data_IF_662118299065
#
_entry.id   IF_662118299065
#
_cell.length_a   1.000
_cell.length_b   1.000
_cell.length_c   1.000
_cell.angle_alpha   90.00
_cell.angle_beta   90.00
_cell.angle_gamma   90.00
#
_symmetry.space_group_name_H-M   'P 1'
#
loop_
_entity.id
_entity.type
_entity.pdbx_description
1 polymer ?
#
# COMPACT_ATOMS: atom_id res chain seq x y z
N UNK A 1 -8.00 62.24 8.49
CA UNK A 1 -8.55 61.33 9.17
C UNK A 1 -9.16 60.47 8.46
N UNK A 2 -9.19 59.29 8.46
CA UNK A 2 -10.19 58.34 7.58
C UNK A 2 -10.37 58.12 6.61
N UNK A 3 -9.54 57.51 5.72
CA UNK A 3 -9.68 56.59 4.50
C UNK A 3 -9.58 54.90 4.62
N UNK A 4 -10.69 54.42 4.44
CA UNK A 4 -11.15 52.53 4.56
C UNK A 4 -10.31 51.96 3.24
N UNK A 5 -9.60 51.17 3.86
CA UNK A 5 -9.30 50.06 2.79
C UNK A 5 -10.15 49.02 2.71
N UNK A 6 -10.58 48.99 1.85
CA UNK A 6 -11.74 47.85 1.18
C UNK A 6 -10.62 46.35 0.88
N UNK A 7 -10.90 45.57 1.57
CA UNK A 7 -10.45 43.80 1.48
C UNK A 7 -11.14 43.42 0.30
N UNK A 8 -10.46 42.89 -0.58
CA UNK A 8 -10.82 42.14 -1.65
C UNK A 8 -10.94 40.65 -1.06
N UNK A 9 -12.37 39.89 -1.56
CA UNK A 9 -12.61 38.85 -1.78
C UNK A 9 -11.61 37.85 -2.95
N UNK A 10 -10.69 36.67 -2.35
CA UNK A 10 -10.04 36.17 -3.34
C UNK A 10 -11.29 35.02 -3.29
N UNK A 11 -11.57 34.77 -4.55
CA UNK A 11 -12.79 33.67 -4.51
C UNK A 11 -11.57 32.26 -4.86
N UNK A 12 -11.86 31.72 -4.19
CA UNK A 12 -11.42 30.17 -3.87
C UNK A 12 -11.99 29.46 -5.36
N UNK A 13 -11.63 28.91 -6.32
CA UNK A 13 -11.81 28.22 -7.30
C UNK A 13 -11.85 26.66 -6.76
N UNK A 14 -12.99 25.54 -6.69
CA UNK A 14 -12.32 24.42 -5.87
C UNK A 14 -11.44 23.61 -7.45
N UNK A 15 -10.51 22.88 -6.32
CA UNK A 15 -10.16 21.94 -7.36
C UNK A 15 -10.99 20.95 -8.02
N UNK A 16 -11.20 20.59 -9.45
CA UNK A 16 -11.91 19.60 -9.72
C UNK A 16 -11.53 17.98 -8.82
N UNK A 17 -12.40 17.04 -8.77
CA UNK A 17 -12.33 15.96 -7.96
C UNK A 17 -11.56 14.65 -8.90
N UNK A 18 -10.56 14.56 -8.60
CA UNK A 18 -9.38 14.11 -8.95
C UNK A 18 -9.92 12.28 -9.03
N UNK A 19 -10.10 12.30 -10.43
CA UNK A 19 -10.25 11.09 -11.22
C UNK A 19 -9.33 10.19 -10.57
N UNK A 20 -9.66 9.10 -10.08
CA UNK A 20 -8.96 7.95 -10.39
C UNK A 20 -7.92 7.53 -11.04
N UNK A 21 -6.22 7.81 -11.06
CA UNK A 21 -5.53 7.66 -11.87
C UNK A 21 -5.35 5.97 -11.68
N UNK A 22 -6.43 4.97 -12.99
CA UNK A 22 -6.45 3.59 -13.24
C UNK A 22 -5.87 4.11 -14.38
N UNK A 23 -4.43 4.25 -14.24
CA UNK A 23 -3.01 4.17 -15.30
C UNK A 23 -3.25 3.08 -16.23
N UNK A 24 -2.93 3.43 -17.54
CA UNK A 24 -2.41 1.90 -18.53
C UNK A 24 -1.72 1.23 -17.61
N UNK A 25 -0.98 1.35 -16.78
CA UNK A 25 0.05 0.85 -15.68
C UNK A 25 -0.77 0.27 -15.00
N UNK A 26 -1.69 -0.18 -14.49
CA UNK A 26 -2.54 -0.96 -14.21
C UNK A 26 -3.20 -2.23 -14.61
N UNK A 27 -3.10 -2.79 -15.70
CA UNK A 27 -3.42 -3.89 -16.54
C UNK A 27 -1.98 -4.10 -17.17
N UNK A 28 -1.24 -2.90 -16.95
CA UNK A 28 0.20 -3.81 -17.58
C UNK A 28 1.12 -4.71 -16.04
N UNK A 29 0.52 -3.82 -14.66
CA UNK A 29 0.64 -4.50 -13.90
C UNK A 29 0.07 -6.06 -12.93
N UNK A 30 -1.01 -5.80 -13.56
CA UNK A 30 -2.06 -6.64 -13.45
C UNK A 30 -1.82 -8.22 -14.41
N UNK A 31 -1.55 -7.61 -15.71
CA UNK A 31 -1.20 -8.94 -16.58
C UNK A 31 0.36 -9.42 -15.93
N UNK A 32 1.30 -8.84 -15.64
CA UNK A 32 2.87 -9.15 -14.87
C UNK A 32 2.18 -9.73 -13.58
N UNK A 33 1.06 -9.32 -12.70
CA UNK A 33 0.77 -10.02 -11.95
C UNK A 33 0.14 -11.47 -12.12
N UNK A 34 -0.72 -11.45 -13.08
CA UNK A 34 -0.93 -12.62 -13.66
C UNK A 34 0.19 -14.01 -14.14
N UNK A 35 0.94 -13.46 -14.86
CA UNK A 35 1.97 -13.80 -14.47
C UNK A 35 2.52 -14.45 -13.65
N UNK A 36 2.73 -13.54 -12.86
CA UNK A 36 3.98 -13.73 -11.49
C UNK A 36 2.72 -14.63 -10.47
N UNK A 37 1.64 -15.12 -10.67
CA UNK A 37 0.64 -15.62 -9.72
C UNK A 37 1.00 -17.08 -10.12
N UNK A 38 0.66 -17.32 -11.42
CA UNK A 38 0.60 -18.49 -12.46
C UNK A 38 2.23 -19.24 -12.08
N UNK A 39 3.52 -18.26 -11.46
CA UNK A 39 4.76 -18.80 -11.27
C UNK A 39 5.52 -18.95 -9.82
N UNK A 40 4.68 -18.22 -9.17
CA UNK A 40 4.70 -18.17 -7.54
C UNK A 40 4.98 -19.77 -7.31
N UNK A 41 5.71 -20.08 -7.70
CA UNK A 41 6.13 -21.43 -7.38
C UNK A 41 7.56 -21.22 -5.83
N UNK A 42 6.87 -20.67 -4.69
CA UNK A 42 7.31 -21.06 -3.43
C UNK A 42 7.04 -22.42 -3.67
N UNK A 43 8.65 -23.32 -2.67
CA UNK A 43 8.08 -23.97 -2.87
C UNK A 43 7.52 -24.73 -1.61
N UNK A 44 6.57 -25.19 -1.97
CA UNK A 44 5.48 -26.11 -1.09
C UNK A 44 6.86 -27.26 -0.45
N UNK A 45 7.05 -26.70 0.88
CA UNK A 45 7.89 -27.75 1.70
C UNK A 45 6.69 -29.10 1.59
N UNK A 46 7.95 -30.03 1.46
CA UNK A 46 7.35 -31.50 1.07
C UNK A 46 5.85 -31.56 2.24
N UNK A 47 4.64 -31.49 1.86
CA UNK A 47 3.84 -32.34 2.49
C UNK A 47 4.23 -33.11 3.42
N UNK A 48 5.12 -33.41 4.44
CA UNK A 48 4.79 -34.51 5.25
C UNK A 48 3.56 -34.01 6.14
N UNK A 49 3.09 -35.01 6.59
CA UNK A 49 1.51 -34.99 6.80
C UNK A 49 1.41 -34.19 8.37
N UNK A 50 0.45 -32.84 7.79
CA UNK A 50 -0.39 -32.47 9.45
C UNK A 50 -0.93 -33.42 10.26
N UNK A 51 -1.21 -33.44 11.71
CA UNK A 51 -1.65 -34.45 12.44
C UNK A 51 -3.14 -33.99 11.83
N UNK A 52 -3.87 -35.25 11.89
CA UNK A 52 -5.68 -35.50 11.18
C UNK A 52 -6.53 -34.69 12.18
N UNK A 53 -6.51 -33.32 12.44
CA UNK A 53 -7.45 -32.71 13.73
C UNK A 53 -8.07 -31.36 12.97
N UNK A 54 -7.87 -31.14 11.54
CA UNK A 54 -8.49 -30.00 11.05
C UNK A 54 -9.22 -30.57 9.69
N UNK A 55 -9.31 -31.79 9.63
CA UNK A 55 -10.20 -32.03 8.17
C UNK A 55 -11.49 -32.18 8.25
N UNK A 56 -12.44 -31.67 8.59
CA UNK A 56 -13.85 -31.79 8.47
C UNK A 56 -14.59 -30.60 8.11
N UNK A 57 -13.75 -29.70 6.88
CA UNK A 57 -14.79 -28.86 6.17
C UNK A 57 -14.21 -29.09 5.13
N UNK A 58 -14.62 -30.19 4.27
CA UNK A 58 -14.70 -30.47 2.63
C UNK A 58 -15.49 -29.62 1.62
N UNK A 59 -14.80 -28.55 0.93
CA UNK A 59 -15.98 -27.96 -0.02
C UNK A 59 -16.72 -28.86 -0.58
N UNK A 60 -18.21 -28.43 0.41
CA UNK A 60 -19.13 -29.27 -0.40
C UNK A 60 -19.80 -28.55 -1.59
N UNK A 61 -20.05 -28.56 -2.50
CA UNK A 61 -20.95 -27.54 -3.50
C UNK A 61 -21.36 -26.46 -2.82
N UNK A 62 -21.08 -24.96 -3.17
CA UNK A 62 -21.59 -24.23 -2.24
C UNK A 62 -23.01 -23.95 -2.23
N UNK A 63 -23.43 -24.29 -1.07
CA UNK A 63 -24.77 -24.16 -0.41
C UNK A 63 -24.93 -22.70 -0.01
N UNK A 64 -25.00 -21.44 -0.64
CA UNK A 64 -24.63 -20.26 0.08
C UNK A 64 -25.90 -20.28 1.62
N UNK A 65 -25.08 -19.74 3.02
CA UNK A 65 -25.69 -20.41 3.92
C UNK A 65 -26.35 -19.11 4.82
N UNK A 66 -27.06 -18.97 5.69
CA UNK A 66 -26.94 -17.42 6.65
C UNK A 66 -25.44 -17.54 7.23
N UNK A 67 -25.30 -16.20 7.69
CA UNK A 67 -24.01 -16.60 8.94
C UNK A 67 -24.27 -16.80 10.03
N UNK A 68 -23.06 -17.66 10.46
CA UNK A 68 -22.59 -18.18 11.89
C UNK A 68 -22.22 -17.73 12.50
N UNK A 69 -23.13 -17.08 13.94
CA UNK A 69 -22.63 -15.84 14.68
C UNK A 69 -23.01 -16.86 16.14
N UNK A 70 -21.39 -17.07 17.12
CA UNK A 70 -21.13 -17.75 18.10
C UNK A 70 -22.07 -16.95 19.20
N UNK A 71 -22.64 -17.86 19.65
CA UNK A 71 -23.57 -17.24 21.14
C UNK A 71 -23.23 -16.39 21.99
N UNK A 72 -21.22 -15.81 22.57
CA UNK A 72 -20.88 -14.95 22.82
C UNK A 72 -20.45 -14.09 21.98
N UNK A 73 -20.58 -13.73 20.69
CA UNK A 73 -20.32 -12.69 20.49
C UNK A 73 -21.85 -11.53 20.29
N UNK A 74 -20.99 -10.23 19.90
CA UNK A 74 -21.97 -9.17 19.76
C UNK A 74 -21.89 -8.71 18.98
N UNK A 75 -22.91 -8.84 17.93
CA UNK A 75 -23.23 -8.02 16.71
C UNK A 75 -24.38 -7.24 16.99
N UNK A 76 -24.38 -6.12 16.71
CA UNK A 76 -25.48 -5.03 16.78
C UNK A 76 -26.46 -5.46 15.67
N UNK A 77 -28.01 -5.33 15.82
CA UNK A 77 -28.87 -5.37 14.53
C UNK A 77 -28.98 -4.67 13.47
N UNK A 78 -28.39 -3.31 13.33
CA UNK A 78 -27.93 -2.82 12.11
C UNK A 78 -26.41 -3.41 11.32
N UNK A 79 -26.04 -4.05 11.93
CA UNK A 79 -24.82 -4.43 11.34
C UNK A 79 -25.12 -5.76 9.62
N UNK A 80 -24.27 -5.61 8.77
CA UNK A 80 -24.80 -6.05 7.53
C UNK A 80 -23.91 -7.33 7.19
N UNK A 81 -24.41 -8.49 7.27
CA UNK A 81 -23.48 -9.75 7.57
C UNK A 81 -24.04 -10.49 6.08
N UNK A 82 -22.93 -10.85 5.25
CA UNK A 82 -23.14 -11.31 4.27
C UNK A 82 -23.31 -13.20 4.25
N UNK A 83 -23.42 -14.14 3.20
CA UNK A 83 -23.63 -14.93 2.97
C UNK A 83 -22.50 -15.70 3.68
N UNK A 84 -22.33 -17.50 4.26
CA UNK A 84 -21.33 -17.58 5.06
C UNK A 84 -20.48 -16.82 5.78
N UNK A 85 -20.89 -15.96 6.62
CA UNK A 85 -19.84 -15.06 7.29
C UNK A 85 -19.92 -15.97 8.52
N UNK A 86 -18.71 -16.08 9.31
CA UNK A 86 -18.51 -16.91 10.56
C UNK A 86 -17.73 -15.55 11.81
N UNK A 87 -18.58 -15.30 12.40
CA UNK A 87 -18.68 -14.82 13.92
C UNK A 87 -18.36 -15.56 14.86
N UNK A 88 -17.06 -15.19 15.14
CA UNK A 88 -16.09 -16.54 16.39
C UNK A 88 -16.34 -15.44 18.35
N UNK A 89 -16.43 -16.39 18.88
CA UNK A 89 -16.74 -16.20 20.19
C UNK A 89 -15.93 -14.93 19.95
N UNK A 90 -16.94 -13.71 21.35
CA UNK A 90 -16.55 -12.93 21.95
C UNK A 90 -15.88 -11.68 21.39
N UNK A 91 -16.31 -11.67 19.83
CA UNK A 91 -15.93 -10.63 18.64
C UNK A 91 -17.50 -9.50 19.20
N UNK A 92 -16.94 -8.55 18.63
CA UNK A 92 -17.77 -7.44 18.80
C UNK A 92 -17.71 -6.48 17.39
N UNK A 93 -19.27 -6.21 17.13
CA UNK A 93 -19.54 -5.59 15.79
C UNK A 93 -20.16 -4.72 15.76
N UNK A 94 -19.85 -3.07 15.37
CA UNK A 94 -20.93 -2.06 15.55
C UNK A 94 -22.08 -1.76 14.78
N UNK A 95 -22.67 -0.81 14.85
CA UNK A 95 -24.04 -0.80 14.02
C UNK A 95 -23.96 -0.40 12.42
N UNK A 96 -22.68 0.18 12.32
CA UNK A 96 -22.46 0.72 10.50
C UNK A 96 -21.41 -0.50 9.78
N UNK A 97 -20.99 -1.60 10.71
CA UNK A 97 -20.77 -2.33 9.68
C UNK A 97 -20.78 -3.64 8.84
N UNK A 98 -20.20 -3.70 7.74
CA UNK A 98 -20.71 -4.49 6.62
C UNK A 98 -19.65 -5.72 6.50
N UNK A 99 -19.95 -6.88 6.46
CA UNK A 99 -19.16 -7.84 6.33
C UNK A 99 -19.61 -8.73 5.25
N UNK A 100 -18.50 -8.84 4.11
CA UNK A 100 -19.20 -9.32 2.91
C UNK A 100 -19.49 -10.95 2.88
N UNK A 101 -19.59 -11.90 1.81
CA UNK A 101 -19.55 -12.87 1.70
C UNK A 101 -18.26 -13.65 2.18
N UNK A 102 -18.31 -14.89 3.01
CA UNK A 102 -17.48 -16.02 3.61
C UNK A 102 -16.07 -14.96 4.44
N UNK A 103 -16.47 -14.11 4.91
CA UNK A 103 -15.88 -13.18 5.79
C UNK A 103 -15.58 -13.82 7.00
N UNK A 104 -14.77 -14.56 7.92
CA UNK A 104 -14.19 -14.79 8.85
C UNK A 104 -13.44 -14.53 10.13
N UNK A 105 -14.48 -13.95 11.13
CA UNK A 105 -14.15 -13.74 12.35
C UNK A 105 -13.54 -14.40 13.24
N UNK A 106 -12.21 -15.00 13.88
CA UNK A 106 -11.93 -15.44 14.58
C UNK A 106 -12.47 -14.97 16.16
N UNK A 107 -12.03 -15.44 17.21
CA UNK A 107 -12.13 -15.05 18.54
C UNK A 107 -11.66 -13.28 19.05
N UNK A 108 -12.77 -13.01 19.86
CA UNK A 108 -12.07 -11.75 20.00
C UNK A 108 -11.58 -10.16 19.09
N UNK A 109 -12.51 -10.47 17.80
CA UNK A 109 -12.52 -9.69 17.38
C UNK A 109 -13.46 -8.14 17.46
N UNK A 110 -12.95 -6.94 17.35
CA UNK A 110 -13.55 -6.12 17.32
C UNK A 110 -13.55 -4.75 15.92
N UNK A 111 -14.79 -4.54 15.50
CA UNK A 111 -15.11 -3.94 13.72
C UNK A 111 -16.00 -3.27 14.62
N UNK A 112 -15.59 -2.03 14.25
CA UNK A 112 -16.41 -1.11 14.61
C UNK A 112 -16.88 0.77 13.77
N UNK A 113 -17.66 1.95 14.01
CA UNK A 113 -17.33 3.03 12.80
C UNK A 113 -17.99 2.10 11.56
N UNK A 114 -17.87 3.26 10.23
CA UNK A 114 -18.58 2.66 8.91
C UNK A 114 -17.61 1.95 8.17
N UNK A 115 -17.46 0.70 8.36
CA UNK A 115 -16.55 -0.22 8.11
C UNK A 115 -16.84 -1.03 7.29
N UNK A 116 -16.47 -1.38 6.10
CA UNK A 116 -16.89 -2.83 5.11
C UNK A 116 -15.62 -3.58 5.18
N UNK A 117 -15.72 -4.96 5.34
CA UNK A 117 -14.51 -5.89 4.85
C UNK A 117 -15.15 -6.80 3.34
N UNK A 118 -14.50 -7.26 2.67
CA UNK A 118 -14.92 -7.83 1.28
C UNK A 118 -14.70 -9.23 1.53
N UNK A 119 -15.24 -10.00 0.74
CA UNK A 119 -15.40 -11.34 0.64
C UNK A 119 -14.42 -12.04 0.76
N UNK A 120 -14.36 -13.11 1.99
CA UNK A 120 -13.43 -14.18 2.19
C UNK A 120 -12.08 -13.44 2.75
N UNK A 121 -12.31 -12.70 3.08
CA UNK A 121 -11.34 -11.60 4.23
C UNK A 121 -11.32 -12.35 5.68
N UNK A 122 -9.82 -13.11 6.04
CA UNK A 122 -9.80 -13.47 7.36
C UNK A 122 -9.19 -13.06 8.82
N UNK A 123 -9.82 -12.33 9.59
CA UNK A 123 -9.67 -11.69 10.82
C UNK A 123 -9.32 -12.79 12.01
N UNK A 124 -8.25 -12.87 12.06
CA UNK A 124 -7.28 -13.42 13.82
C UNK A 124 -7.85 -12.61 15.12
N UNK A 125 -7.75 -13.40 16.01
CA UNK A 125 -8.10 -12.86 17.17
C UNK A 125 -7.02 -11.86 17.64
N UNK A 126 -7.94 -10.81 18.65
CA UNK A 126 -7.78 -8.93 19.37
C UNK A 126 -7.23 -8.38 18.22
N UNK A 127 -7.32 -8.23 16.59
CA UNK A 127 -7.68 -7.43 15.79
C UNK A 127 -8.72 -6.51 16.23
N UNK A 128 -8.05 -5.17 15.87
CA UNK A 128 -9.20 -3.92 16.11
C UNK A 128 -9.58 -3.22 15.19
N UNK A 129 -10.49 -3.10 13.91
CA UNK A 129 -10.68 -2.36 12.83
C UNK A 129 -11.67 -1.78 12.95
N UNK A 130 -11.50 -0.37 12.47
CA UNK A 130 -12.47 0.49 12.03
C UNK A 130 -12.49 1.27 13.57
N UNK A 131 -11.73 1.25 14.41
CA UNK A 131 -11.47 2.34 15.47
C UNK A 131 -11.33 3.95 14.68
N UNK A 132 -11.17 4.80 16.08
CA UNK A 132 -11.11 6.11 16.12
C UNK A 132 -10.29 6.44 15.68
N UNK A 133 -9.56 8.01 15.10
CA UNK A 133 -8.41 8.06 14.22
C UNK A 133 -7.60 8.27 15.51
N UNK A 134 -6.54 7.94 15.61
CA UNK A 134 -5.12 8.59 16.52
C UNK A 134 -4.84 9.91 15.79
N UNK A 135 -5.88 11.15 15.71
CA UNK A 135 -5.40 12.65 15.40
C UNK A 135 -5.90 13.69 16.62
N UNK A 136 -5.58 14.37 16.96
CA UNK A 136 -5.90 15.48 18.05
C UNK A 136 -6.93 16.42 17.28
N UNK A 137 -6.87 16.16 15.80
CA UNK A 137 -7.62 17.46 15.47
C UNK A 137 -8.63 16.45 14.90
N UNK A 138 -8.83 14.95 15.06
CA UNK A 138 -10.52 14.52 14.67
C UNK A 138 -11.14 15.30 15.85
N UNK A 139 -12.46 15.57 15.12
CA UNK A 139 -13.48 15.87 15.29
C UNK A 139 -14.45 14.79 15.64
N UNK A 140 -14.97 14.14 16.70
CA UNK A 140 -15.99 13.20 16.99
C UNK A 140 -17.22 14.25 16.10
N UNK A 141 -18.07 14.49 15.10
CA UNK A 141 -18.98 15.16 14.71
C UNK A 141 -20.21 14.21 14.45
N UNK A 142 -21.16 14.57 15.13
CA UNK A 142 -22.69 14.05 14.70
C UNK A 142 -22.38 14.61 13.33
N UNK A 143 -22.08 13.99 12.25
CA UNK A 143 -22.48 14.76 10.86
C UNK A 143 -22.94 14.28 9.51
N UNK A 144 -23.93 13.34 8.90
CA UNK A 144 -24.48 12.42 8.00
C UNK A 144 -23.31 12.91 6.83
N UNK A 145 -22.71 13.85 6.76
CA UNK A 145 -22.09 14.22 5.75
C UNK A 145 -20.84 13.89 5.14
N UNK A 146 -20.00 12.61 5.83
CA UNK A 146 -19.27 11.96 5.65
C UNK A 146 -19.37 10.52 4.41
N UNK A 147 -18.56 10.38 4.09
CA UNK A 147 -18.55 9.29 3.16
C UNK A 147 -18.94 8.10 3.32
N UNK A 148 -19.40 6.85 2.31
CA UNK A 148 -20.40 5.50 2.94
C UNK A 148 -19.20 4.93 3.60
N UNK A 149 -18.45 5.26 3.86
CA UNK A 149 -17.32 4.25 4.98
C UNK A 149 -16.21 5.05 5.20
N UNK A 150 -15.76 4.86 6.59
CA UNK A 150 -14.59 5.44 6.96
C UNK A 150 -13.40 4.62 6.93
N UNK A 151 -13.81 3.20 7.36
CA UNK A 151 -12.82 2.35 6.53
C UNK A 151 -13.59 1.18 5.63
N UNK A 152 -12.61 1.18 4.93
CA UNK A 152 -12.41 -0.24 3.29
C UNK A 152 -11.28 -1.21 3.58
N UNK A 153 -11.97 -2.55 3.80
CA UNK A 153 -11.04 -3.81 3.59
C UNK A 153 -11.65 -4.81 2.51
N UNK A 154 -10.02 -5.12 1.50
CA UNK A 154 -10.55 -5.59 0.39
C UNK A 154 -11.11 -7.02 0.65
N UNK A 155 -10.97 -7.72 -0.55
CA UNK A 155 -11.34 -9.14 -0.59
C UNK A 155 -10.19 -9.98 0.00
N UNK A 156 -10.21 -11.38 0.54
CA UNK A 156 -9.54 -12.25 0.95
C UNK A 156 -8.30 -11.72 1.36
N UNK A 157 -8.59 -10.99 2.10
CA UNK A 157 -7.05 -10.43 3.17
C UNK A 157 -6.50 -11.52 4.45
N UNK A 158 -5.84 -11.69 4.68
CA UNK A 158 -5.38 -11.96 6.32
C UNK A 158 -4.54 -10.87 6.92
N UNK A 159 -5.99 -10.93 8.12
CA UNK A 159 -5.36 -9.92 9.10
C UNK A 159 -5.31 -10.72 10.54
N UNK A 160 -3.79 -10.50 10.64
CA UNK A 160 -3.70 -11.37 12.14
C UNK A 160 -3.91 -10.71 13.54
N UNK A 161 -3.16 -11.37 14.06
CA UNK A 161 -3.38 -11.31 15.48
C UNK A 161 -3.08 -9.98 15.93
N UNK A 162 -3.70 -9.23 16.88
CA UNK A 162 -3.48 -7.66 17.02
C UNK A 162 -3.04 -6.37 16.39
N UNK A 163 -3.59 -7.27 14.95
CA UNK A 163 -3.56 -5.39 13.88
C UNK A 163 -4.68 -4.66 14.30
N UNK A 164 -4.06 -3.52 14.25
CA UNK A 164 -4.84 -2.37 14.30
C UNK A 164 -5.39 -1.75 13.13
N UNK A 165 -6.16 -1.17 12.26
CA UNK A 165 -6.63 -0.50 11.19
C UNK A 165 -7.82 0.23 11.95
N UNK A 166 -7.42 1.89 11.56
CA UNK A 166 -8.36 3.21 12.07
C UNK A 166 -9.30 3.51 10.88
N UNK A 167 -10.44 3.90 11.31
CA UNK A 167 -10.59 4.66 10.30
C UNK A 167 -10.11 6.37 10.04
N UNK A 168 -10.64 6.63 8.56
CA UNK A 168 -10.41 7.68 8.49
C UNK A 168 -11.04 9.23 8.96
N UNK A 169 -10.01 9.91 9.39
CA UNK A 169 -10.40 11.17 9.89
C UNK A 169 -11.67 11.80 9.82
N UNK A 170 -12.43 12.69 9.95
CA UNK A 170 -13.48 13.68 9.46
C UNK A 170 -12.84 14.70 8.87
N UNK A 171 -12.50 15.01 8.78
CA UNK A 171 -11.75 15.58 7.52
C UNK A 171 -10.99 14.93 6.29
N UNK A 172 -10.78 13.94 5.99
CA UNK A 172 -10.62 13.56 5.01
C UNK A 172 -11.66 12.83 4.02
N UNK A 173 -11.21 13.22 2.80
CA UNK A 173 -12.19 12.80 1.66
C UNK A 173 -12.52 11.36 1.38
N UNK A 174 -11.42 10.34 2.06
CA UNK A 174 -11.37 9.43 0.99
C UNK A 174 -11.26 8.60 2.50
N UNK A 175 -11.89 7.16 2.54
CA UNK A 175 -11.62 6.53 4.01
C UNK A 175 -10.06 6.02 3.61
N UNK A 176 -9.58 5.08 5.10
CA UNK A 176 -8.69 4.50 5.29
C UNK A 176 -8.55 3.10 4.03
N UNK A 177 -8.62 2.84 3.18
CA UNK A 177 -8.34 1.48 2.65
C UNK A 177 -7.08 0.92 2.48
N UNK A 178 -7.66 -1.01 2.38
CA UNK A 178 -6.68 -1.76 2.63
C UNK A 178 -7.26 -2.59 1.22
N UNK A 179 -6.51 -2.76 0.27
CA UNK A 179 -6.32 -3.12 -0.77
C UNK A 179 -7.00 -4.86 -0.66
N UNK A 180 -7.35 -5.53 -1.86
CA UNK A 180 -7.68 -7.08 -1.76
C UNK A 180 -6.22 -8.07 -1.49
N UNK A 181 -6.25 -9.26 -1.59
CA UNK A 181 -5.36 -9.82 -1.29
C UNK A 181 -3.85 -9.22 0.02
N UNK A 182 -4.67 -8.10 0.97
CA UNK A 182 -3.51 -8.26 1.49
C UNK A 182 -3.32 -9.20 2.70
N UNK A 183 -1.95 -9.11 3.42
CA UNK A 183 -1.26 -9.88 4.35
C UNK A 183 -0.86 -9.04 5.78
N UNK A 184 -1.89 -8.77 6.41
CA UNK A 184 -1.31 -7.76 7.82
C UNK A 184 -0.75 -8.88 8.59
N UNK A 185 0.37 -8.89 9.23
CA UNK A 185 0.69 -9.85 10.02
C UNK A 185 1.07 -9.13 11.45
N UNK A 186 0.78 -9.81 12.30
CA UNK A 186 0.77 -9.54 14.18
C UNK A 186 1.27 -8.34 14.67
N UNK A 187 0.43 -7.82 14.74
CA UNK A 187 0.55 -6.85 15.23
C UNK A 187 0.99 -5.01 14.43
N UNK A 188 0.52 -5.41 13.46
CA UNK A 188 0.69 -4.56 12.47
C UNK A 188 -0.28 -3.07 12.49
N UNK A 189 -0.09 -1.58 12.21
CA UNK A 189 -0.85 -0.73 12.82
C UNK A 189 -0.97 0.28 11.41
N UNK A 190 -1.84 0.30 10.77
CA UNK A 190 -2.38 1.02 10.15
C UNK A 190 -3.21 2.35 10.67
N UNK A 191 -3.05 3.65 10.55
CA UNK A 191 -3.56 4.89 11.66
C UNK A 191 -4.37 5.41 9.95
N UNK A 192 -4.90 6.21 10.41
CA UNK A 192 -6.09 6.94 9.36
C UNK A 192 -5.63 7.57 8.17
N UNK A 193 -6.37 7.29 7.28
CA UNK A 193 -6.31 8.34 6.28
C UNK A 193 -4.90 7.29 4.94
N UNK A 194 -4.66 6.54 5.92
CA UNK A 194 -3.55 5.44 5.07
C UNK A 194 -4.07 4.64 3.99
N UNK A 195 -3.59 4.69 2.88
CA UNK A 195 -4.30 3.70 1.58
C UNK A 195 -3.01 2.57 1.27
N UNK A 196 -3.50 1.49 1.16
CA UNK A 196 -2.59 0.09 1.29
C UNK A 196 -3.46 -0.37 -0.32
N UNK A 197 -2.45 -0.50 -1.21
CA UNK A 197 -3.27 -1.27 -2.82
C UNK A 197 -3.57 -2.71 -2.41
N UNK A 198 -3.60 -3.81 -3.53
CA UNK A 198 -3.26 -4.72 -3.70
C UNK A 198 -1.92 -6.15 -3.39
N UNK A 199 -2.58 -6.93 -2.75
CA UNK A 199 -1.38 -7.70 -2.55
C UNK A 199 -0.12 -7.43 -1.66
N UNK A 200 -0.43 -6.19 -0.80
CA UNK A 200 0.60 -5.84 0.15
C UNK A 200 1.03 -6.69 1.10
N UNK A 201 1.87 -6.87 1.82
CA UNK A 201 2.05 -7.58 2.86
C UNK A 201 3.06 -6.42 3.92
N UNK A 202 2.25 -6.38 5.04
CA UNK A 202 2.90 -5.99 6.32
C UNK A 202 3.14 -7.07 7.63
N UNK A 203 4.28 -6.68 7.44
CA UNK A 203 4.93 -7.75 8.45
C UNK A 203 4.62 -7.40 9.99
N UNK A 204 5.08 -8.34 11.09
CA UNK A 204 4.82 -8.02 12.14
C UNK A 204 5.27 -6.85 13.45
N UNK A 205 4.76 -5.90 13.81
CA UNK A 205 5.08 -4.64 14.06
C UNK A 205 5.39 -3.78 13.53
N UNK A 206 4.96 -3.51 12.32
CA UNK A 206 5.33 -2.20 11.59
C UNK A 206 4.04 -1.39 11.89
N UNK A 207 4.74 0.17 12.35
CA UNK A 207 3.56 0.98 12.31
C UNK A 207 3.92 1.94 11.25
N UNK A 208 2.30 2.11 10.63
CA UNK A 208 2.29 2.54 9.53
C UNK A 208 1.28 3.89 10.12
N UNK A 209 1.78 5.48 9.88
CA UNK A 209 1.15 6.63 10.16
C UNK A 209 0.19 7.04 9.25
N UNK A 210 -0.54 8.28 9.45
CA UNK A 210 -1.50 8.94 8.90
C UNK A 210 -1.31 9.41 7.32
N UNK A 211 -1.78 9.25 6.92
CA UNK A 211 -1.99 9.37 5.44
C UNK A 211 -0.88 8.99 4.61
N UNK A 212 -0.32 7.64 4.78
CA UNK A 212 0.63 7.45 3.76
C UNK A 212 -0.23 6.19 2.69
N UNK A 213 0.69 5.82 1.63
CA UNK A 213 0.30 5.45 0.16
C UNK A 213 1.06 4.50 0.26
N UNK A 214 0.78 3.02 0.05
CA UNK A 214 1.62 1.93 0.01
C UNK A 214 0.76 1.18 -1.28
N UNK A 215 1.99 1.12 -2.70
CA UNK A 215 1.25 1.06 -3.46
C UNK A 215 0.97 -0.67 -3.99
N UNK A 216 0.54 -1.41 -4.66
CA UNK A 216 0.73 -2.93 -4.79
C UNK A 216 1.18 -3.96 -4.92
N UNK A 217 1.77 -5.08 -4.46
CA UNK A 217 2.67 -5.71 -4.06
C UNK A 217 3.83 -5.32 -3.22
N UNK A 218 4.06 -4.38 -3.06
CA UNK A 218 5.08 -3.71 -1.63
C UNK A 218 4.97 -4.33 -0.29
N UNK A 219 6.08 -4.54 -0.10
CA UNK A 219 6.67 -5.79 1.48
C UNK A 219 7.32 -4.82 2.12
N UNK A 220 6.23 -4.99 3.35
CA UNK A 220 7.12 -3.92 4.36
C UNK A 220 7.61 -5.07 5.39
N UNK A 221 9.18 -4.96 5.84
CA UNK A 221 9.50 -5.25 6.84
C UNK A 221 9.05 -5.58 8.07
N UNK A 222 9.46 -6.41 8.92
CA UNK A 222 9.04 -6.13 10.58
C UNK A 222 9.40 -5.12 11.23
N UNK A 223 8.85 -4.73 12.24
CA UNK A 223 9.09 -3.76 12.95
C UNK A 223 9.73 -2.42 12.75
N UNK A 224 8.89 -1.98 10.86
CA UNK A 224 9.25 -0.79 10.20
C UNK A 224 8.70 0.28 10.50
N UNK A 225 8.89 1.82 10.56
CA UNK A 225 7.88 2.48 11.18
C UNK A 225 8.15 3.28 9.69
N UNK A 226 6.79 4.13 9.15
CA UNK A 226 6.61 4.73 8.34
C UNK A 226 5.71 5.92 8.72
N UNK A 227 6.54 7.28 8.47
CA UNK A 227 6.32 8.85 8.88
C UNK A 227 5.15 8.95 8.12
N UNK A 228 3.96 9.57 8.87
CA UNK A 228 3.00 10.25 7.66
C UNK A 228 3.17 11.05 6.64
N UNK A 229 2.19 10.31 5.66
CA UNK A 229 2.70 11.39 4.07
C UNK A 229 3.68 10.81 2.85
N UNK A 230 4.49 9.38 3.89
CA UNK A 230 5.42 8.70 2.75
C UNK A 230 3.99 8.07 1.77
N UNK A 231 4.62 7.72 0.54
CA UNK A 231 4.36 7.18 -0.44
C UNK A 231 5.60 5.85 -0.45
N UNK A 232 4.96 5.24 -0.46
CA UNK A 232 5.82 3.42 -0.98
C UNK A 232 5.30 3.09 -2.47
N UNK A 233 5.83 3.10 -3.45
CA UNK A 233 5.98 2.75 -4.80
C UNK A 233 5.50 1.52 -4.81
N UNK A 234 4.95 0.58 -5.49
CA UNK A 234 4.38 -0.53 -6.08
C UNK A 234 5.38 -1.82 -6.46
N UNK A 235 5.49 -3.09 -5.81
CA UNK A 235 6.53 -3.89 -5.24
C UNK A 235 8.12 -3.62 -5.16
N UNK A 236 7.77 -2.02 -4.05
CA UNK A 236 8.64 -1.69 -3.70
C UNK A 236 9.33 -2.98 -2.09
N UNK A 237 10.25 -2.75 -1.58
CA UNK A 237 10.46 -3.43 -0.59
C UNK A 237 11.23 -2.17 0.84
N UNK A 238 11.02 -2.55 1.80
CA UNK A 238 11.45 -1.82 2.64
C UNK A 238 12.10 -3.09 4.01
N UNK A 239 13.43 -2.91 4.22
CA UNK A 239 13.70 -3.83 5.06
C UNK A 239 13.49 -4.03 6.20
N UNK A 240 13.41 -4.52 7.09
CA UNK A 240 13.02 -4.50 8.54
C UNK A 240 13.69 -3.91 9.39
N UNK A 241 12.73 -3.41 10.85
CA UNK A 241 13.49 -2.52 11.59
C UNK A 241 13.83 -1.51 10.89
N UNK A 242 13.36 -0.99 9.29
CA UNK A 242 13.87 0.67 8.81
C UNK A 242 12.63 1.72 9.50
N UNK A 243 13.40 3.04 9.20
CA UNK A 243 12.50 4.08 9.81
C UNK A 243 12.43 4.87 8.61
N UNK A 244 11.25 4.89 8.15
CA UNK A 244 11.10 5.48 6.62
C UNK A 244 10.30 6.98 6.62
N UNK A 245 11.45 7.88 6.77
CA UNK A 245 10.78 8.73 6.36
C UNK A 245 10.75 9.82 5.00
N UNK A 246 11.25 8.93 4.06
CA UNK A 246 10.96 10.02 2.75
C UNK A 246 9.61 8.73 1.69
N UNK A 247 9.93 8.90 0.87
CA UNK A 247 9.11 8.24 -0.59
C UNK A 247 10.00 7.27 -0.79
N UNK A 248 9.42 5.99 -1.39
CA UNK A 248 9.93 4.79 -1.20
C UNK A 248 9.60 4.54 -2.97
N UNK A 249 10.88 4.75 -4.14
CA UNK A 249 10.12 4.58 -5.57
C UNK A 249 9.48 3.06 -5.43
N UNK A 250 8.45 3.00 -6.77
CA UNK A 250 8.09 2.02 -7.45
C UNK A 250 9.17 0.68 -7.57
N UNK A 251 9.15 0.00 -7.26
CA UNK A 251 10.45 -1.60 -6.91
C UNK A 251 11.48 -0.77 -6.56
N UNK A 252 11.14 -0.28 -5.64
CA UNK A 252 12.84 -0.13 -4.95
C UNK A 252 12.72 -0.54 -3.84
N UNK A 253 14.37 -0.35 -3.50
CA UNK A 253 14.82 -1.65 -1.81
C UNK A 253 15.34 -0.84 -1.09
N UNK A 254 14.94 -0.28 -0.11
CA UNK A 254 15.09 0.75 0.94
C UNK A 254 15.45 0.01 2.56
N UNK A 255 16.42 0.48 2.96
CA UNK A 255 16.86 -0.24 4.36
C UNK A 255 17.24 0.79 5.13
N UNK A 256 17.57 1.06 6.45
CA UNK A 256 17.79 1.47 7.55
C UNK A 256 17.39 2.30 8.25
N UNK A 257 17.81 2.99 9.72
CA UNK A 257 17.09 4.23 10.31
C UNK A 257 17.83 5.03 10.28
N UNK A 258 18.05 6.15 9.67
CA UNK A 258 16.77 6.92 8.40
C UNK A 258 16.93 5.36 7.46
N UNK A 259 15.65 5.42 6.98
CA UNK A 259 15.77 4.25 5.35
C UNK A 259 16.53 4.92 4.06
N UNK A 260 17.67 4.25 3.52
CA UNK A 260 17.78 4.93 2.68
C UNK A 260 17.68 3.68 1.41
N UNK A 261 17.66 4.29 -0.03
CA UNK A 261 17.63 3.49 -1.18
C UNK A 261 18.45 2.70 -2.00
N UNK A 262 18.84 1.84 -1.08
CA UNK A 262 19.30 0.50 -1.37
C UNK A 262 19.74 -0.12 -2.79
N UNK A 263 19.02 0.52 -4.01
CA UNK A 263 18.71 -0.02 -5.11
C UNK A 263 17.19 -0.39 -5.68
N UNK A 264 17.02 -1.55 -6.76
CA UNK A 264 15.60 -1.86 -6.94
C UNK A 264 15.57 -3.48 -6.45
N UNK A 265 14.40 -3.97 -5.77
CA UNK A 265 13.73 -5.22 -5.65
C UNK A 265 14.36 -5.57 -6.61
N UNK A 266 15.31 -6.32 -7.12
CA UNK A 266 16.13 -7.18 -7.94
C UNK A 266 15.18 -8.59 -7.64
N UNK A 267 14.86 -9.05 -6.39
CA UNK A 267 13.90 -10.05 -6.12
C UNK A 267 12.43 -10.45 -6.34
N UNK A 268 12.01 -9.04 -6.20
CA UNK A 268 10.61 -8.96 -5.84
C UNK A 268 10.26 -8.91 -7.95
N UNK A 269 11.20 -7.95 -8.39
CA UNK A 269 10.82 -8.09 -10.07
C UNK A 269 11.22 -9.58 -10.60
N UNK A 270 12.01 -10.17 -10.53
CA UNK A 270 12.29 -11.80 -11.22
C UNK A 270 10.98 -12.56 -10.52
N UNK A 271 10.37 -12.70 -9.57
CA UNK A 271 9.14 -13.12 -9.26
C UNK A 271 8.12 -12.49 -10.02
N UNK A 272 8.22 -11.60 -9.83
CA UNK A 272 7.12 -10.93 -10.69
C UNK A 272 6.77 -10.99 -12.27
N UNK A 273 7.81 -11.93 -12.49
CA UNK A 273 7.98 -12.07 -14.07
C UNK A 273 8.56 -11.52 -15.31
N UNK A 274 8.86 -10.22 -14.59
CA UNK A 274 9.95 -9.06 -15.63
C UNK A 274 10.78 -9.78 -15.99
N UNK A 275 10.92 -9.38 -17.26
CA UNK A 275 11.75 -9.79 -18.52
C UNK A 275 13.49 -9.04 -18.23
N UNK A 276 14.10 -10.00 -18.44
CA UNK A 276 15.45 -9.05 -17.76
C UNK A 276 16.23 -7.97 -18.47
N UNK A 277 15.40 -7.78 -19.88
CA UNK A 277 15.46 -6.89 -20.75
C UNK A 277 15.11 -5.43 -19.94
N UNK A 278 13.90 -5.68 -19.36
CA UNK A 278 12.96 -4.46 -18.52
C UNK A 278 14.07 -3.83 -17.34
N UNK A 279 14.30 -5.00 -16.55
CA UNK A 279 14.45 -5.11 -15.30
C UNK A 279 16.02 -4.54 -15.34
N UNK A 280 17.03 -4.59 -16.78
CA UNK A 280 17.91 -4.11 -17.43
C UNK A 280 17.82 -2.96 -17.26
N UNK A 281 16.65 -2.02 -18.30
CA UNK A 281 16.20 -0.47 -18.70
C UNK A 281 16.11 -0.05 -17.09
N UNK A 282 15.12 -0.66 -16.47
CA UNK A 282 15.11 -0.22 -15.00
C UNK A 282 16.07 0.35 -14.50
N UNK A 283 17.14 -0.68 -14.39
CA UNK A 283 18.72 0.17 -13.76
C UNK A 283 18.90 0.85 -14.06
N UNK A 284 19.02 0.72 -15.48
CA UNK A 284 20.07 1.92 -16.53
C UNK A 284 19.42 3.12 -15.81
N UNK A 285 18.32 3.14 -16.10
CA UNK A 285 17.18 4.44 -15.57
C UNK A 285 17.53 5.18 -14.27
N UNK A 286 17.04 4.73 -13.39
CA UNK A 286 17.92 4.62 -11.88
C UNK A 286 19.22 4.59 -11.60
N UNK A 287 20.11 4.22 -12.45
CA UNK A 287 21.31 4.63 -11.92
C UNK A 287 21.29 6.20 -12.71
N UNK A 288 21.01 6.12 -13.51
CA UNK A 288 20.84 7.78 -14.21
C UNK A 288 20.47 9.08 -13.41
N UNK A 289 19.13 8.55 -12.89
CA UNK A 289 17.97 9.17 -11.67
C UNK A 289 19.01 9.60 -10.82
N UNK A 290 19.58 8.69 -9.99
CA UNK A 290 20.32 8.57 -8.05
C UNK A 290 21.75 8.69 -8.55
N UNK A 291 22.47 7.87 -9.44
CA UNK A 291 23.38 7.70 -9.42
C UNK A 291 24.11 8.98 -9.07
N UNK A 292 25.96 8.70 -8.67
CA UNK A 292 26.91 10.45 -9.12
C UNK A 292 27.20 10.25 -10.14
N UNK A 293 28.11 11.12 -10.74
CA UNK A 293 28.81 11.41 -12.03
C UNK A 293 29.88 10.44 -12.30
N UNK A 294 30.55 10.34 -11.42
CA UNK A 294 31.35 9.14 -11.54
C UNK A 294 31.02 7.57 -11.59
N UNK A 295 29.73 7.03 -11.61
CA UNK A 295 29.02 5.97 -11.75
C UNK A 295 28.79 5.74 -13.23
N UNK A 296 29.55 5.52 -13.62
CA UNK A 296 29.35 5.73 -15.53
C UNK A 296 29.89 4.13 -15.93
N UNK A 297 30.54 3.28 -15.51
CA UNK A 297 30.89 2.19 -15.91
C UNK A 297 31.67 1.09 -15.51
N UNK A 298 30.85 0.74 -14.23
CA UNK A 298 30.52 -1.04 -13.59
C UNK A 298 29.29 -1.49 -13.59
N UNK A 299 29.29 -2.30 -14.47
CA UNK A 299 28.33 -3.73 -13.81
C UNK A 299 27.40 -3.79 -14.93
N UNK A 300 26.39 -4.84 -14.19
CA UNK A 300 25.46 -5.51 -15.13
C UNK A 300 24.44 -4.53 -16.36
N UNK A 301 24.40 -3.38 -15.75
CA UNK A 301 23.85 -2.37 -16.63
C UNK A 301 23.71 -0.61 -16.56
N UNK A 302 24.76 0.01 -17.35
CA UNK A 302 25.35 0.98 -17.47
C UNK A 302 24.22 2.08 -17.00
N UNK A 303 24.55 3.14 -16.64
CA UNK A 303 23.54 4.64 -16.16
C UNK A 303 23.36 4.56 -18.22
N UNK A 304 22.22 5.00 -18.25
CA UNK A 304 21.86 6.03 -19.24
C UNK A 304 22.82 7.45 -19.61
N UNK A 305 23.43 7.44 -20.95
CA UNK A 305 24.28 7.92 -21.57
C UNK A 305 24.02 9.62 -21.96
N UNK A 306 23.73 10.22 -20.73
CA UNK A 306 23.37 11.32 -20.84
C UNK A 306 24.10 12.19 -19.76
N UNK A 307 23.94 13.71 -20.43
CA UNK A 307 24.37 14.72 -19.51
C UNK A 307 23.98 14.85 -17.77
N UNK A 308 25.15 14.98 -16.84
CA UNK A 308 24.96 14.65 -15.42
C UNK A 308 24.10 16.11 -15.43
N UNK A 309 23.11 16.01 -14.45
CA UNK A 309 22.17 17.37 -14.08
C UNK A 309 22.48 17.23 -12.21
N UNK A 310 22.18 18.08 -11.55
CA UNK A 310 22.41 18.65 -10.42
C UNK A 310 21.25 17.49 -9.39
N UNK A 311 20.02 17.70 -10.05
CA UNK A 311 18.82 17.22 -8.89
C UNK A 311 18.51 15.70 -9.74
N UNK A 312 17.83 15.03 -8.47
CA UNK A 312 17.36 13.94 -9.53
C UNK A 312 16.15 14.12 -10.04
N UNK A 313 15.12 15.31 -10.07
CA UNK A 313 14.06 15.51 -10.64
C UNK A 313 14.39 15.82 -12.18
N UNK A 314 15.11 16.76 -12.48
CA UNK A 314 15.95 17.13 -13.44
C UNK A 314 16.08 15.83 -14.30
N UNK A 315 17.28 14.90 -13.72
CA UNK A 315 17.98 13.84 -14.55
C UNK A 315 16.40 13.02 -14.45
N UNK A 316 15.41 12.81 -14.19
CA UNK A 316 14.08 12.10 -14.28
C UNK A 316 13.56 12.64 -15.48
N UNK A 317 13.51 13.86 -15.17
CA UNK A 317 12.91 14.48 -16.30
C UNK A 317 13.57 14.19 -18.12
N UNK A 318 14.95 14.46 -18.27
CA UNK A 318 15.83 14.27 -18.87
C UNK A 318 15.43 12.71 -19.65
N UNK A 319 15.94 12.13 -18.28
CA UNK A 319 15.19 10.57 -18.60
C UNK A 319 13.57 10.04 -19.33
N UNK A 320 12.76 10.74 -18.87
CA UNK A 320 11.50 10.44 -19.56
C UNK A 320 11.73 11.02 -21.15
N UNK A 321 12.41 12.60 -21.18
CA UNK A 321 12.37 12.83 -22.80
C UNK A 321 13.16 12.09 -23.58
N UNK A 322 14.52 11.42 -23.05
CA UNK A 322 15.24 10.18 -23.64
C UNK A 322 14.40 9.31 -24.16
N UNK A 323 13.56 8.41 -23.46
CA UNK A 323 13.08 7.50 -23.45
C UNK A 323 11.94 7.59 -24.47
N UNK A 324 10.90 8.91 -24.15
CA UNK A 324 10.53 8.95 -25.50
C UNK A 324 11.27 9.53 -27.06
N UNK A 325 12.19 10.19 -27.14
CA UNK A 325 12.87 10.36 -28.05
C UNK A 325 13.16 8.77 -28.83
N UNK A 326 13.74 8.02 -28.31
CA UNK A 326 13.72 6.41 -28.87
C UNK A 326 12.93 5.67 -28.76
N UNK A 327 11.29 6.19 -29.01
CA UNK A 327 10.37 5.54 -29.29
C UNK A 327 9.94 4.46 -28.02
N UNK A 328 9.71 4.59 -27.14
CA UNK A 328 10.45 3.63 -25.52
C UNK A 328 8.97 4.06 -24.83
N UNK A 329 7.69 4.86 -25.35
CA UNK A 329 6.78 5.47 -24.49
C UNK A 329 6.40 4.80 -23.30
N UNK A 330 5.06 5.10 -22.37
CA UNK A 330 4.24 4.55 -21.67
C UNK A 330 4.01 3.38 -22.36
N UNK A 331 3.14 2.79 -23.06
CA UNK A 331 2.68 1.51 -23.69
C UNK A 331 3.48 0.77 -23.48
N UNK A 332 5.04 1.09 -24.21
CA UNK A 332 5.94 0.06 -24.52
C UNK A 332 6.41 -0.44 -22.96
N UNK A 333 6.79 0.54 -22.27
CA UNK A 333 7.23 0.67 -21.25
C UNK A 333 7.05 1.14 -19.92
N UNK A 334 6.02 0.88 -19.91
CA UNK A 334 4.94 1.24 -18.73
C UNK A 334 5.94 1.38 -17.24
N UNK A 335 6.73 0.34 -16.73
CA UNK A 335 7.36 0.18 -15.56
C UNK A 335 8.35 1.19 -15.47
N UNK A 336 8.90 1.19 -16.52
CA UNK A 336 10.05 2.31 -16.03
C UNK A 336 9.44 3.67 -16.02
N UNK A 337 8.25 3.96 -16.81
CA UNK A 337 7.57 5.47 -16.47
C UNK A 337 6.99 5.73 -15.49
N UNK A 338 6.37 4.56 -15.06
CA UNK A 338 5.94 4.96 -13.74
C UNK A 338 6.91 5.16 -12.34
N UNK A 339 7.96 4.25 -12.74
CA UNK A 339 9.43 4.47 -11.69
C UNK A 339 9.85 6.59 -12.05
N UNK A 340 9.99 6.40 -13.42
CA UNK A 340 10.53 8.25 -13.10
C UNK A 340 9.25 9.14 -13.01
N UNK A 341 8.09 9.02 -13.23
CA UNK A 341 6.72 9.62 -13.08
C UNK A 341 6.86 9.90 -11.69
N UNK A 342 7.05 8.61 -11.03
CA UNK A 342 6.93 8.75 -9.10
C UNK A 342 8.32 10.20 -8.77
N UNK A 343 9.02 10.10 -9.55
CA UNK A 343 9.88 10.49 -9.36
C UNK A 343 9.81 12.49 -9.56
N UNK A 344 9.55 12.41 -10.88
CA UNK A 344 8.88 13.62 -11.50
C UNK A 344 8.20 14.34 -10.82
N UNK A 345 7.62 13.61 -10.05
CA UNK A 345 5.93 14.25 -9.56
C UNK A 345 6.37 14.39 -8.09
N UNK A 346 6.89 13.99 -7.30
CA UNK A 346 7.50 14.17 -6.33
C UNK A 346 6.89 15.80 -5.62
N UNK A 347 7.50 16.49 -6.32
CA UNK A 347 7.89 17.83 -5.88
C UNK A 347 6.29 18.46 -5.79
N UNK A 348 5.14 18.14 -5.85
CA UNK A 348 3.99 17.98 -6.14
C UNK A 348 3.15 17.89 -4.65
N UNK A 349 3.98 16.49 -4.04
CA UNK A 349 3.21 15.82 -2.74
C UNK A 349 3.41 16.57 -1.77
N UNK A 350 2.36 16.76 -0.79
CA UNK A 350 2.69 17.25 0.05
C UNK A 350 3.28 16.56 1.27
N UNK A 351 4.24 17.35 1.56
CA UNK A 351 5.74 16.89 2.57
C UNK A 351 6.59 15.73 1.61
N UNK A 352 6.71 15.42 0.88
CA UNK A 352 7.18 14.74 0.33
C UNK A 352 9.03 14.62 0.35
N UNK A 353 9.65 14.12 0.44
CA UNK A 353 11.05 14.08 0.29
C UNK A 353 11.32 12.55 -0.50
N UNK A 354 11.93 12.05 -1.75
CA UNK A 354 12.30 11.01 -2.27
C UNK A 354 13.64 10.33 -0.80
N UNK A 355 13.06 9.02 -0.39
CA UNK A 355 14.49 8.49 0.21
C UNK A 355 15.80 8.46 -0.63
N UNK A 356 17.15 9.10 -0.16
CA UNK A 356 18.06 9.45 -0.57
C UNK A 356 18.76 7.76 -0.43
N UNK A 357 19.55 7.40 -1.87
CA UNK A 357 19.97 6.66 -2.32
C UNK A 357 21.43 6.21 -1.31
N UNK A 358 21.96 5.41 -1.07
CA UNK A 358 23.27 4.71 -0.99
C UNK A 358 23.88 4.89 -1.88
N UNK A 359 24.19 5.72 -2.32
CA UNK A 359 25.36 5.72 -3.65
C UNK A 359 26.58 6.21 -2.54
N UNK A 360 27.47 5.33 -3.08
CA UNK A 360 28.85 5.32 -1.99
C UNK A 360 29.54 6.69 -1.89
N UNK A 361 29.56 7.38 -1.13
CA UNK A 361 30.23 8.61 -1.15
C UNK A 361 31.97 8.15 -1.61
N UNK A 362 32.81 8.78 -2.06
CA UNK A 362 33.98 8.76 -2.65
C UNK A 362 35.22 8.43 -0.86
N UNK A 363 34.36 8.26 0.06
CA UNK A 363 35.15 8.00 1.54
C UNK A 363 34.81 6.98 1.73
N UNK A 364 35.53 6.01 1.59
CA UNK A 364 36.28 5.21 2.92
C UNK A 364 37.32 4.32 2.39
#
# INVERSE_FOLDING_TARGET
>A
MLTAVRRGRLLYVPASPSRAFASASAEALDELISHATQQDERPAGRRQGIPRRLHSYQASAAIERAAEIHATAVVHPNAELGPNVLVGPYSVIGPDVVLEADVRLQSHVVIDGKTRVGNGTVVHPFASLGGEPQDKKHQMFEKDEYGDMTLTIGSNCVIREHVTVHGSTSYSQAPTSVGDDCWLLCGAHVAHDSQLGRRVVVSNNVCIAGHVSIGDCAIIGGQVGIKQHVNVGPLAMVGGQSAVDGDVLPYGLVVGNRAKLAGLNLVGLRRAGVSRNNIKLLLRVYRYMFGAPACKKTGFAPALDLAYRETVVERAMEAKQFLINEGLDSERIPMVHEMVDFVVTSPQRFHSSLCHAVIASPSH
#
